data_IF_032913968166
#
_entry.id   IF_032913968166
#
_cell.length_a   1.000
_cell.length_b   1.000
_cell.length_c   1.000
_cell.angle_alpha   90.00
_cell.angle_beta   90.00
_cell.angle_gamma   90.00
#
_symmetry.space_group_name_H-M   'P 1'
#
loop_
_entity.id
_entity.type
_entity.pdbx_description
1 polymer ?
#
# COMPACT_ATOMS: atom_id res chain seq x y z
N UNK A 1 -86.64 -12.76 -19.79
CA UNK A 1 -85.66 -12.37 -19.21
C UNK A 1 -85.10 -12.47 -18.30
N UNK A 2 -84.52 -13.28 -17.89
CA UNK A 2 -83.77 -12.76 -16.37
C UNK A 2 -82.33 -14.03 -15.87
N UNK A 3 -82.79 -15.34 -16.10
CA UNK A 3 -81.78 -16.31 -16.03
C UNK A 3 -80.39 -16.48 -16.81
N UNK A 4 -80.05 -15.49 -17.86
CA UNK A 4 -78.76 -15.84 -18.56
C UNK A 4 -78.00 -14.48 -18.05
N UNK A 5 -78.79 -13.08 -17.39
CA UNK A 5 -77.81 -12.39 -16.66
C UNK A 5 -77.04 -12.76 -15.14
N UNK A 6 -77.62 -13.79 -14.29
CA UNK A 6 -76.76 -14.70 -13.37
C UNK A 6 -75.91 -15.44 -13.66
N UNK A 7 -76.63 -16.17 -14.88
CA UNK A 7 -75.51 -16.75 -15.43
C UNK A 7 -73.92 -16.29 -15.97
N UNK A 8 -73.86 -15.43 -16.40
CA UNK A 8 -72.85 -14.39 -16.97
C UNK A 8 -72.46 -13.78 -15.74
N UNK A 9 -72.79 -13.56 -14.87
CA UNK A 9 -72.36 -12.19 -13.46
C UNK A 9 -71.56 -13.98 -12.97
N UNK A 10 -72.51 -14.71 -12.53
CA UNK A 10 -71.41 -16.11 -12.11
C UNK A 10 -70.19 -16.75 -12.71
N UNK A 11 -70.24 -16.26 -13.98
CA UNK A 11 -68.99 -16.69 -15.01
C UNK A 11 -67.88 -16.13 -14.84
N UNK A 12 -68.19 -14.83 -14.63
CA UNK A 12 -67.39 -13.21 -14.66
C UNK A 12 -66.61 -13.26 -13.17
N UNK A 13 -67.47 -13.99 -12.07
CA UNK A 13 -67.08 -13.83 -10.59
C UNK A 13 -66.28 -15.31 -9.92
N UNK A 14 -66.27 -16.18 -10.59
CA UNK A 14 -65.23 -17.11 -11.17
C UNK A 14 -64.23 -16.93 -11.47
N UNK A 15 -63.92 -16.18 -13.06
CA UNK A 15 -62.76 -15.66 -13.62
C UNK A 15 -61.87 -14.40 -12.49
N UNK A 16 -62.38 -14.19 -11.86
CA UNK A 16 -61.86 -13.24 -10.75
C UNK A 16 -61.14 -13.78 -9.73
N UNK A 17 -61.46 -14.88 -9.11
CA UNK A 17 -61.03 -16.09 -8.09
C UNK A 17 -59.75 -16.78 -8.51
N UNK A 18 -59.60 -16.76 -10.11
CA UNK A 18 -59.06 -17.94 -10.67
C UNK A 18 -57.50 -17.18 -10.89
N UNK A 19 -57.34 -15.86 -10.99
CA UNK A 19 -56.37 -14.42 -11.43
C UNK A 19 -55.54 -14.41 -10.66
N UNK A 20 -55.06 -14.59 -9.87
CA UNK A 20 -53.86 -14.67 -8.63
C UNK A 20 -53.09 -16.29 -8.58
N UNK A 21 -52.43 -16.75 -9.38
CA UNK A 21 -51.21 -17.45 -9.33
C UNK A 21 -50.26 -16.53 -8.96
N UNK A 22 -49.56 -16.06 -7.29
CA UNK A 22 -48.44 -15.43 -7.01
C UNK A 22 -47.32 -16.75 -7.90
N UNK A 23 -46.82 -15.93 -8.58
CA UNK A 23 -45.68 -17.15 -9.03
C UNK A 23 -44.23 -17.03 -8.04
N UNK A 24 -44.10 -18.57 -8.23
CA UNK A 24 -43.14 -19.13 -7.16
C UNK A 24 -42.17 -18.10 -6.67
N UNK A 25 -42.00 -17.55 -5.91
CA UNK A 25 -40.73 -16.33 -5.38
C UNK A 25 -39.53 -17.07 -6.24
N UNK A 26 -39.12 -16.29 -6.85
CA UNK A 26 -37.74 -16.54 -7.71
C UNK A 26 -36.94 -16.83 -7.11
N UNK A 27 -36.13 -18.09 -7.25
CA UNK A 27 -34.88 -18.87 -6.16
C UNK A 27 -33.81 -18.26 -6.89
N UNK A 28 -33.41 -17.40 -6.08
CA UNK A 28 -31.84 -16.71 -6.89
C UNK A 28 -31.25 -18.35 -6.88
N UNK A 29 -30.20 -18.56 -7.93
CA UNK A 29 -29.62 -19.47 -8.03
C UNK A 29 -27.96 -19.30 -7.75
N UNK A 30 -27.58 -20.06 -7.00
CA UNK A 30 -25.52 -19.84 -6.34
C UNK A 30 -25.96 -21.18 -7.26
N UNK A 31 -24.18 -20.80 -8.10
CA UNK A 31 -23.48 -21.96 -8.85
C UNK A 31 -22.77 -22.78 -7.76
N UNK A 32 -22.82 -23.88 -8.14
CA UNK A 32 -21.79 -25.10 -7.42
C UNK A 32 -20.43 -24.43 -7.96
N UNK A 33 -20.39 -24.16 -8.82
CA UNK A 33 -18.60 -23.76 -9.49
C UNK A 33 -18.31 -21.90 -9.18
N UNK A 34 -18.66 -22.06 -7.77
CA UNK A 34 -18.76 -20.10 -7.87
C UNK A 34 -17.26 -20.59 -6.82
N UNK A 35 -16.13 -19.64 -6.99
CA UNK A 35 -14.72 -19.97 -6.15
C UNK A 35 -14.10 -19.01 -5.83
N UNK A 36 -12.92 -18.60 -5.07
CA UNK A 36 -11.96 -17.57 -5.30
C UNK A 36 -10.39 -18.22 -5.68
N UNK A 37 -10.09 -17.32 -6.01
CA UNK A 37 -8.59 -16.76 -6.94
C UNK A 37 -7.37 -17.78 -6.34
N UNK A 38 -7.71 -18.14 -4.96
CA UNK A 38 -6.70 -18.23 -3.78
C UNK A 38 -7.47 -18.59 -2.26
N UNK A 39 -6.53 -19.47 -2.00
CA UNK A 39 -6.94 -19.54 -0.14
C UNK A 39 -6.14 -19.13 0.51
N UNK A 40 -5.50 -18.54 -0.37
CA UNK A 40 -4.09 -17.89 0.71
C UNK A 40 -3.85 -16.76 0.75
N UNK A 41 -4.00 -16.03 2.39
CA UNK A 41 -4.18 -14.56 2.10
C UNK A 41 -3.06 -13.88 2.89
N UNK A 42 -1.88 -13.02 2.57
CA UNK A 42 -0.52 -12.75 3.03
C UNK A 42 -1.02 -11.19 3.38
N UNK A 43 -1.26 -10.58 4.44
CA UNK A 43 -1.47 -9.17 4.36
C UNK A 43 -0.43 -8.14 5.23
N UNK A 44 0.17 -7.19 5.06
CA UNK A 44 1.76 -6.57 5.82
C UNK A 44 0.99 -5.85 6.36
N UNK A 45 0.58 -6.22 8.14
CA UNK A 45 0.46 -5.47 9.11
C UNK A 45 0.97 -3.88 9.50
N UNK A 46 0.59 -3.22 10.57
CA UNK A 46 0.62 -1.62 10.27
C UNK A 46 0.23 -0.94 9.34
N UNK A 47 -0.54 -1.19 8.11
CA UNK A 47 -1.12 -0.36 7.05
C UNK A 47 -2.72 -0.80 6.67
N UNK A 48 -3.85 0.29 6.52
CA UNK A 48 -4.92 -0.80 5.73
C UNK A 48 -4.89 -1.27 4.53
N UNK A 49 -5.74 -2.09 4.27
CA UNK A 49 -5.45 -3.16 3.30
C UNK A 49 -6.49 -3.99 2.94
N UNK A 50 -6.78 -3.66 1.27
CA UNK A 50 -8.10 -4.28 0.67
C UNK A 50 -7.16 -5.66 -0.21
N UNK A 51 -7.96 -6.45 -0.08
CA UNK A 51 -7.02 -7.70 -0.77
C UNK A 51 -8.52 -8.01 -1.72
N UNK A 52 -8.26 -7.91 -3.09
CA UNK A 52 -9.35 -8.57 -3.97
C UNK A 52 -8.89 -9.79 -4.13
N UNK A 53 -10.12 -10.17 -3.51
CA UNK A 53 -10.18 -12.13 -3.42
C UNK A 53 -10.47 -12.49 -4.89
N UNK A 54 -10.94 -11.89 -5.77
CA UNK A 54 -11.02 -12.16 -7.35
C UNK A 54 -12.55 -13.32 -7.25
N UNK A 55 -13.37 -12.74 -6.40
CA UNK A 55 -14.96 -14.11 -6.41
C UNK A 55 -15.13 -13.98 -7.72
N UNK A 56 -15.04 -15.61 -8.67
CA UNK A 56 -16.03 -15.82 -9.30
C UNK A 56 -17.25 -16.32 -9.05
N UNK A 57 -18.46 -15.90 -8.90
CA UNK A 57 -19.83 -15.86 -8.68
C UNK A 57 -20.33 -16.67 -10.11
N UNK A 58 -19.62 -17.00 -11.12
CA UNK A 58 -20.33 -17.93 -12.08
C UNK A 58 -21.28 -17.45 -13.00
N UNK A 59 -22.83 -18.28 -12.72
CA UNK A 59 -23.97 -18.03 -13.65
C UNK A 59 -24.95 -17.55 -12.05
N UNK A 60 -23.93 -17.09 -11.01
CA UNK A 60 -25.20 -16.77 -10.01
C UNK A 60 -26.13 -15.60 -10.15
N UNK A 61 -27.11 -15.26 -9.01
CA UNK A 61 -28.03 -14.58 -9.46
C UNK A 61 -27.06 -13.50 -8.17
N UNK A 62 -27.14 -12.41 -8.39
CA UNK A 62 -26.82 -11.34 -7.56
C UNK A 62 -28.30 -10.80 -7.01
N UNK A 63 -28.16 -10.20 -5.59
CA UNK A 63 -26.66 -9.62 -4.62
C UNK A 63 -26.29 -10.96 -3.64
N UNK A 64 -24.89 -11.53 -3.57
CA UNK A 64 -24.24 -12.37 -3.13
C UNK A 64 -23.78 -11.48 -1.64
N UNK A 65 -24.08 -12.14 -0.64
CA UNK A 65 -23.88 -11.89 1.09
C UNK A 65 -22.53 -12.68 0.75
N UNK A 66 -21.47 -12.26 1.89
CA UNK A 66 -20.23 -13.02 2.09
C UNK A 66 -19.97 -12.26 3.71
N UNK A 67 -19.98 -13.75 4.49
CA UNK A 67 -19.92 -13.60 5.92
C UNK A 67 -18.09 -14.47 6.46
N UNK A 68 -17.48 -14.23 7.37
CA UNK A 68 -16.45 -14.98 7.87
C UNK A 68 -16.92 -15.50 8.97
N UNK A 69 -16.50 -17.07 8.96
CA UNK A 69 -17.06 -17.79 10.30
C UNK A 69 -15.84 -18.27 10.42
N UNK A 70 -15.95 -19.59 12.05
CA UNK A 70 -14.38 -19.70 12.30
C UNK A 70 -12.98 -19.19 12.68
N UNK A 71 -13.15 -18.15 12.92
CA UNK A 71 -11.64 -17.37 13.12
C UNK A 71 -11.03 -18.01 14.11
N UNK A 72 -10.37 -18.81 13.31
CA UNK A 72 -9.12 -19.72 14.52
C UNK A 72 -7.62 -19.30 14.04
N UNK A 73 -6.85 -20.09 15.37
CA UNK A 73 -5.48 -20.12 15.00
C UNK A 73 -5.19 -21.52 14.03
N UNK A 74 -3.60 -21.68 13.85
CA UNK A 74 -3.04 -23.23 13.07
C UNK A 74 -3.44 -24.44 14.13
N UNK A 75 -3.48 -24.16 15.21
CA UNK A 75 -3.91 -25.21 16.49
C UNK A 75 -5.38 -25.67 17.07
N UNK A 76 -6.24 -24.73 15.95
CA UNK A 76 -7.26 -25.06 16.52
C UNK A 76 -7.85 -24.05 17.28
N UNK A 77 -7.52 -23.38 18.05
CA UNK A 77 -8.04 -22.37 18.98
C UNK A 77 -8.73 -20.91 17.86
N UNK A 78 -9.61 -20.76 19.15
CA UNK A 78 -10.37 -18.86 18.89
C UNK A 78 -9.22 -18.28 18.48
N UNK A 79 -9.01 -17.04 17.43
CA UNK A 79 -8.58 -16.19 17.07
C UNK A 79 -9.40 -15.17 17.29
N UNK A 80 -9.74 -14.69 18.73
CA UNK A 80 -10.45 -13.58 19.15
C UNK A 80 -9.74 -11.87 18.79
N UNK A 81 -8.03 -12.21 18.75
CA UNK A 81 -7.35 -11.20 18.27
C UNK A 81 -7.78 -10.56 16.67
N UNK A 82 -8.69 -11.32 15.91
CA UNK A 82 -8.79 -10.67 14.17
C UNK A 82 -9.65 -9.97 14.24
N UNK A 83 -10.89 -10.05 14.91
CA UNK A 83 -12.60 -9.45 15.75
C UNK A 83 -12.28 -7.98 16.43
N UNK A 84 -11.07 -8.58 17.15
CA UNK A 84 -10.64 -6.90 17.88
C UNK A 84 -11.16 -5.56 17.70
N UNK A 85 -11.23 -4.99 18.03
CA UNK A 85 -11.57 -3.23 17.36
C UNK A 85 -10.16 -2.59 17.38
N UNK A 86 -9.88 -2.54 16.65
CA UNK A 86 -8.67 -2.08 16.29
C UNK A 86 -9.14 0.10 16.09
N UNK A 87 -8.37 1.30 16.75
CA UNK A 87 -8.35 2.47 16.06
C UNK A 87 -7.63 2.77 15.11
N UNK A 88 -8.17 3.16 13.68
CA UNK A 88 -8.19 3.52 13.01
C UNK A 88 -7.81 4.98 12.60
N UNK A 89 -7.25 5.31 11.48
CA UNK A 89 -7.52 6.64 10.89
C UNK A 89 -8.01 6.62 9.47
N UNK A 90 -9.54 6.60 9.19
CA UNK A 90 -10.28 6.93 7.83
C UNK A 90 -10.36 7.89 7.45
N UNK A 91 -9.84 8.13 6.17
CA UNK A 91 -10.63 9.60 5.27
C UNK A 91 -12.44 9.55 5.34
N UNK A 92 -12.66 10.91 6.09
CA UNK A 92 -13.85 11.27 5.89
C UNK A 92 -14.22 11.94 4.80
N UNK A 93 -13.44 12.73 4.23
CA UNK A 93 -12.92 14.14 3.21
C UNK A 93 -12.17 13.68 2.13
N UNK A 94 -12.29 13.71 1.09
CA UNK A 94 -11.40 13.40 0.02
C UNK A 94 -10.38 14.11 0.04
N UNK A 95 -8.88 13.37 0.16
CA UNK A 95 -7.89 13.95 -0.19
C UNK A 95 -7.60 14.30 -1.72
N UNK A 96 -6.88 15.39 -1.57
CA UNK A 96 -6.47 16.24 -3.13
C UNK A 96 -5.36 16.84 -3.63
N UNK A 97 -4.29 16.43 -2.53
CA UNK A 97 -2.85 16.77 -2.53
C UNK A 97 -2.56 18.49 -2.66
N UNK A 98 -3.71 19.21 -2.69
CA UNK A 98 -4.16 20.71 -2.83
C UNK A 98 -3.62 21.14 -1.39
N UNK A 99 -4.43 20.52 -0.04
CA UNK A 99 -3.89 20.68 0.91
C UNK A 99 -2.65 21.89 1.45
N UNK A 100 -2.97 22.85 2.39
CA UNK A 100 -2.42 23.73 2.77
C UNK A 100 -1.55 23.71 4.12
N UNK A 101 -1.79 22.77 4.87
CA UNK A 101 -1.13 22.24 6.15
C UNK A 101 -1.32 20.89 6.84
N UNK A 102 -0.92 20.48 7.86
CA UNK A 102 -1.29 18.99 8.62
C UNK A 102 -2.66 18.83 8.94
N UNK A 103 -3.33 20.25 9.48
CA UNK A 103 -4.41 20.35 10.07
C UNK A 103 -5.78 20.23 9.18
N UNK A 104 -5.22 20.67 8.38
CA UNK A 104 -5.76 20.68 6.69
C UNK A 104 -6.54 19.22 6.39
N UNK A 105 -5.21 18.53 6.74
CA UNK A 105 -4.99 16.48 6.54
C UNK A 105 -5.77 15.79 7.29
N UNK A 106 -5.63 16.15 8.68
CA UNK A 106 -6.40 15.52 9.75
C UNK A 106 -7.41 15.96 9.70
N UNK A 107 -8.04 17.46 9.76
CA UNK A 107 -9.55 17.46 9.55
C UNK A 107 -10.53 16.63 8.68
N UNK A 108 -9.60 15.69 7.29
CA UNK A 108 -10.14 15.03 6.23
C UNK A 108 -10.08 13.90 6.96
N UNK A 109 -9.49 13.63 8.55
CA UNK A 109 -9.57 12.02 8.86
C UNK A 109 -10.31 11.72 10.25
N UNK A 110 -10.42 11.00 10.42
CA UNK A 110 -11.62 10.61 11.83
C UNK A 110 -10.94 9.25 12.27
N UNK A 111 -10.77 8.74 13.26
CA UNK A 111 -10.83 7.88 14.00
C UNK A 111 -11.95 7.01 13.92
N UNK A 112 -11.55 5.74 13.58
CA UNK A 112 -12.84 4.83 13.84
C UNK A 112 -12.46 3.48 14.62
N UNK A 113 -13.56 2.81 15.06
CA UNK A 113 -13.05 1.76 15.37
C UNK A 113 -13.55 0.69 14.58
N UNK A 114 -12.68 -0.33 14.34
CA UNK A 114 -12.99 -1.51 13.62
C UNK A 114 -12.33 -2.32 13.43
N UNK A 115 -12.93 -4.09 13.33
CA UNK A 115 -12.13 -5.07 13.52
C UNK A 115 -10.93 -5.28 12.59
N UNK A 116 -10.08 -5.81 13.24
CA UNK A 116 -8.87 -5.99 12.06
C UNK A 116 -9.71 -7.05 11.15
N UNK A 117 -9.82 -7.64 10.46
CA UNK A 117 -10.37 -8.63 9.51
C UNK A 117 -11.56 -8.43 9.87
N UNK A 118 -11.88 -8.29 8.33
CA UNK A 118 -13.32 -8.03 7.69
C UNK A 118 -13.67 -8.73 6.33
N UNK A 119 -15.10 -8.81 6.03
CA UNK A 119 -15.10 -8.87 4.24
C UNK A 119 -16.07 -7.86 4.04
N UNK A 120 -16.03 -7.13 2.63
CA UNK A 120 -16.64 -6.27 2.19
C UNK A 120 -18.19 -7.17 1.50
N UNK A 121 -19.36 -6.55 2.14
CA UNK A 121 -20.66 -6.70 1.47
C UNK A 121 -20.21 -6.68 0.31
N UNK A 122 -20.87 -7.29 -0.80
CA UNK A 122 -20.97 -7.54 -2.52
C UNK A 122 -20.19 -7.83 -3.25
N UNK A 123 -18.99 -7.51 -2.93
CA UNK A 123 -17.26 -7.99 -3.73
C UNK A 123 -16.80 -9.39 -3.04
N UNK A 124 -17.21 -9.29 -1.72
CA UNK A 124 -16.42 -10.68 -0.42
C UNK A 124 -15.06 -10.50 -0.71
N UNK A 125 -14.23 -9.43 -1.06
CA UNK A 125 -13.37 -8.57 -0.92
C UNK A 125 -12.49 -8.59 0.88
N UNK A 126 -11.27 -8.99 0.93
CA UNK A 126 -11.28 -8.91 2.53
C UNK A 126 -10.13 -7.79 3.02
N UNK A 127 -10.97 -7.12 3.97
CA UNK A 127 -10.07 -5.61 4.40
C UNK A 127 -9.62 -6.21 5.84
N UNK A 128 -8.06 -5.48 5.32
CA UNK A 128 -7.66 -5.49 6.71
C UNK A 128 -7.32 -4.03 7.48
N UNK A 129 -7.10 -3.78 8.48
CA UNK A 129 -7.31 -2.05 9.18
C UNK A 129 -5.91 -2.54 10.05
N UNK A 130 -5.64 -1.26 10.21
CA UNK A 130 -4.21 -1.34 10.80
C UNK A 130 -4.33 -1.72 12.17
N UNK A 131 -3.05 -2.60 11.96
CA UNK A 131 -2.94 -3.41 13.51
C UNK A 131 -1.71 -3.69 13.71
N UNK A 132 -1.46 -3.83 15.31
CA UNK A 132 0.12 -3.78 15.40
C UNK A 132 0.24 -5.50 15.61
N UNK A 133 2.12 -5.44 15.24
CA UNK A 133 2.09 -7.63 15.55
C UNK A 133 2.51 -7.56 16.94
N UNK A 134 2.13 -6.72 17.83
CA UNK A 134 1.64 -6.87 19.46
C UNK A 134 0.22 -7.38 19.57
N UNK A 135 -0.24 -7.64 18.85
CA UNK A 135 -2.07 -8.10 19.12
C UNK A 135 -2.20 -9.24 18.02
N UNK A 136 -1.44 -9.17 16.30
CA UNK A 136 -2.02 -10.10 15.29
C UNK A 136 -0.43 -10.62 15.27
N UNK A 137 -0.52 -12.21 15.34
CA UNK A 137 0.58 -12.52 15.18
C UNK A 137 0.95 -12.65 13.42
N UNK A 138 2.27 -12.75 13.00
CA UNK A 138 2.30 -12.58 11.85
C UNK A 138 4.50 -12.97 11.46
N UNK A 139 4.18 -13.16 10.35
CA UNK A 139 6.30 -13.58 9.69
C UNK A 139 6.87 -12.95 10.50
N UNK A 140 8.20 -13.44 10.68
CA UNK A 140 8.32 -14.49 10.84
C UNK A 140 7.98 -15.61 12.02
N UNK A 141 6.88 -15.41 12.75
CA UNK A 141 6.67 -16.02 13.99
C UNK A 141 6.44 -17.51 13.98
N UNK A 142 6.52 -18.17 14.42
CA UNK A 142 6.13 -19.68 14.22
C UNK A 142 4.42 -19.98 14.06
N UNK A 143 3.49 -19.20 14.70
CA UNK A 143 2.04 -19.57 15.11
C UNK A 143 1.60 -18.27 14.24
N UNK A 144 1.90 -17.46 13.20
CA UNK A 144 1.29 -16.74 12.03
C UNK A 144 0.55 -16.91 11.13
N UNK A 145 -0.18 -18.59 11.26
CA UNK A 145 -0.87 -19.31 10.13
C UNK A 145 -2.52 -19.20 11.26
N UNK A 146 -3.11 -18.32 10.68
CA UNK A 146 -4.82 -18.10 10.92
C UNK A 146 -5.31 -19.24 9.83
N UNK A 147 -6.48 -19.81 10.31
CA UNK A 147 -7.71 -20.63 9.00
C UNK A 147 -8.94 -19.58 9.67
N UNK A 148 -9.94 -19.77 8.69
CA UNK A 148 -11.36 -19.52 8.69
C UNK A 148 -11.54 -19.48 7.53
N UNK A 149 -12.95 -19.84 7.48
CA UNK A 149 -14.25 -19.87 6.52
C UNK A 149 -14.72 -18.80 6.17
N UNK A 150 -15.57 -19.15 4.77
CA UNK A 150 -15.87 -18.22 4.31
C UNK A 150 -17.35 -18.58 3.98
N UNK A 151 -18.74 -17.86 4.04
CA UNK A 151 -19.43 -18.44 3.86
C UNK A 151 -20.76 -17.34 2.68
N UNK A 152 -20.38 -17.79 1.30
CA UNK A 152 -21.39 -17.33 0.52
C UNK A 152 -22.82 -17.66 0.27
N UNK A 153 -23.51 -16.26 0.39
CA UNK A 153 -25.10 -17.00 0.15
C UNK A 153 -25.43 -16.09 -0.37
N UNK A 154 -27.01 -16.45 -0.68
CA UNK A 154 -27.91 -15.12 -1.66
C UNK A 154 -29.07 -14.83 -1.09
N UNK A 155 -29.91 -13.94 -1.45
CA UNK A 155 -31.38 -14.34 -0.52
C UNK A 155 -32.59 -15.10 -0.56
N UNK A 156 -32.18 -16.13 -1.09
CA UNK A 156 -33.04 -17.00 -1.38
C UNK A 156 -32.53 -18.19 -0.41
N UNK A 157 -31.29 -18.12 0.39
CA UNK A 157 -31.22 -19.20 1.55
C UNK A 157 -30.19 -20.22 0.90
N UNK A 158 -29.59 -20.38 -0.67
CA UNK A 158 -28.74 -20.78 -1.16
C UNK A 158 -27.24 -20.79 -0.40
N UNK A 159 -26.37 -21.05 0.11
CA UNK A 159 -25.01 -20.90 0.49
C UNK A 159 -23.96 -22.13 0.16
N UNK A 160 -22.78 -21.72 -0.01
CA UNK A 160 -21.77 -22.42 -0.65
C UNK A 160 -20.36 -22.19 1.08
N UNK A 161 -20.02 -22.88 1.99
CA UNK A 161 -18.83 -22.74 2.32
C UNK A 161 -17.67 -22.89 2.12
N UNK A 162 -17.08 -21.94 1.97
CA UNK A 162 -15.20 -21.79 1.78
C UNK A 162 -14.08 -22.59 3.00
N UNK A 163 -14.11 -23.63 3.39
CA UNK A 163 -13.59 -23.94 4.23
C UNK A 163 -11.65 -23.52 4.59
N UNK A 164 -11.30 -23.51 6.21
CA UNK A 164 -10.22 -23.34 5.94
C UNK A 164 -9.17 -22.53 4.77
N UNK A 165 -9.71 -21.47 4.69
CA UNK A 165 -8.57 -20.28 4.15
C UNK A 165 -7.59 -19.66 5.13
N UNK A 166 -6.54 -19.49 4.55
CA UNK A 166 -5.41 -19.46 4.96
C UNK A 166 -4.91 -18.04 5.31
N UNK A 167 -5.24 -17.40 6.30
CA UNK A 167 -4.07 -15.69 6.76
C UNK A 167 -2.82 -16.33 7.13
N UNK A 168 -2.20 -15.55 6.53
CA UNK A 168 -0.79 -15.37 6.99
C UNK A 168 -0.27 -13.92 7.20
N UNK A 169 -0.29 -13.09 8.03
CA UNK A 169 -0.20 -11.71 8.27
C UNK A 169 1.57 -11.98 8.19
N UNK A 170 2.30 -10.85 7.15
CA UNK A 170 3.49 -10.44 7.78
C UNK A 170 3.66 -9.39 8.86
N UNK A 171 4.53 -9.35 9.98
CA UNK A 171 5.36 -8.31 10.28
C UNK A 171 5.40 -6.61 9.79
N UNK A 172 5.01 -5.47 10.88
CA UNK A 172 5.18 -4.49 9.91
C UNK A 172 5.84 -4.13 9.22
N UNK A 173 6.30 -3.77 7.88
CA UNK A 173 7.37 -2.69 7.16
C UNK A 173 7.05 -1.10 7.48
N UNK A 174 7.85 -0.84 8.20
CA UNK A 174 8.19 0.98 8.47
C UNK A 174 8.16 1.42 7.24
N UNK A 175 8.87 0.87 6.49
CA UNK A 175 9.45 1.66 5.21
C UNK A 175 9.28 0.91 3.90
N UNK A 176 9.21 0.90 2.71
CA UNK A 176 9.40 0.74 1.01
C UNK A 176 10.41 1.75 0.37
N UNK A 177 11.74 0.96 -0.52
CA UNK A 177 12.19 -0.42 -0.52
C UNK A 177 12.60 -0.55 0.97
N UNK A 178 12.95 -2.11 1.49
CA UNK A 178 13.17 -2.40 2.42
C UNK A 178 14.13 -3.83 2.51
N UNK A 179 14.73 -3.17 3.15
CA UNK A 179 16.80 -4.18 2.84
C UNK A 179 16.48 -5.44 3.65
N UNK A 180 15.52 -5.93 4.05
CA UNK A 180 15.08 -7.14 4.84
C UNK A 180 14.08 -8.21 3.96
N UNK A 181 15.08 -9.78 4.02
CA UNK A 181 13.23 -10.45 3.50
C UNK A 181 12.21 -10.04 4.82
N UNK A 182 10.86 -9.82 3.45
CA UNK A 182 9.55 -9.75 4.64
C UNK A 182 9.45 -10.58 5.19
N UNK A 183 9.68 -11.83 5.22
CA UNK A 183 9.19 -13.43 5.89
C UNK A 183 10.25 -13.87 6.75
N UNK A 184 11.59 -13.69 6.53
CA UNK A 184 12.81 -14.23 7.38
C UNK A 184 13.21 -12.87 8.13
N UNK A 185 13.07 -12.15 7.91
CA UNK A 185 13.79 -10.61 8.78
C UNK A 185 15.27 -10.19 8.73
N UNK A 186 15.42 -11.54 7.66
CA UNK A 186 17.10 -11.40 7.18
C UNK A 186 17.45 -10.19 6.62
N UNK A 187 18.66 -9.44 6.25
CA UNK A 187 19.13 -8.56 5.48
C UNK A 187 18.76 -9.49 4.33
N UNK A 188 18.92 -8.62 2.82
CA UNK A 188 18.88 -9.35 1.60
C UNK A 188 20.21 -8.93 0.97
N UNK A 189 20.83 -9.82 0.01
CA UNK A 189 21.96 -9.63 -0.49
C UNK A 189 21.26 -9.33 -2.11
N UNK A 190 22.76 -8.44 -2.87
CA UNK A 190 23.18 -8.37 -3.82
C UNK A 190 24.11 -8.63 -4.41
N UNK A 191 24.47 -9.04 -6.00
CA UNK A 191 25.84 -9.45 -6.24
C UNK A 191 25.90 -8.47 -7.57
N UNK A 192 27.64 -7.94 -7.38
CA UNK A 192 28.09 -7.60 -8.42
C UNK A 192 29.10 -8.04 -8.93
N UNK A 193 28.95 -8.19 -10.49
CA UNK A 193 30.31 -8.19 -11.36
C UNK A 193 31.59 -7.54 -11.36
N UNK A 194 32.27 -7.85 -11.21
CA UNK A 194 34.15 -6.97 -10.96
C UNK A 194 34.38 -6.75 -12.19
N UNK A 195 34.79 -5.51 -12.59
CA UNK A 195 35.37 -5.03 -13.94
C UNK A 195 36.77 -5.32 -13.46
N UNK A 196 37.68 -5.71 -14.67
CA UNK A 196 37.29 -6.02 -16.12
C UNK A 196 36.79 -7.49 -16.39
N UNK A 197 36.16 -8.16 -17.40
CA UNK A 197 35.42 -9.35 -17.35
C UNK A 197 36.10 -10.47 -17.61
N UNK A 198 37.29 -10.17 -17.62
CA UNK A 198 38.61 -11.46 -18.42
C UNK A 198 39.12 -12.49 -17.07
N UNK A 199 38.19 -12.12 -15.87
CA UNK A 199 38.15 -12.66 -14.18
C UNK A 199 36.67 -12.76 -13.25
N UNK A 200 35.80 -12.86 -13.94
CA UNK A 200 34.43 -12.51 -13.27
C UNK A 200 33.97 -13.44 -11.92
N UNK A 201 35.17 -12.82 -11.17
CA UNK A 201 34.76 -12.68 -9.55
C UNK A 201 33.32 -11.94 -9.52
N UNK A 202 32.34 -12.47 -8.99
CA UNK A 202 30.90 -12.33 -8.46
C UNK A 202 31.05 -12.17 -6.66
N UNK A 203 31.22 -10.64 -6.41
CA UNK A 203 31.09 -10.25 -5.00
C UNK A 203 29.43 -10.11 -4.58
N UNK A 204 29.00 -11.10 -3.66
CA UNK A 204 27.72 -10.45 -2.49
C UNK A 204 27.74 -9.98 -1.71
N UNK A 205 27.08 -8.73 -1.75
CA UNK A 205 26.91 -8.14 -0.47
C UNK A 205 25.58 -7.56 0.16
N UNK A 206 25.61 -7.18 1.33
CA UNK A 206 24.07 -6.38 1.97
C UNK A 206 23.29 -5.39 0.65
N UNK A 207 22.16 -5.68 0.41
CA UNK A 207 21.66 -5.12 -0.49
C UNK A 207 21.39 -3.97 0.13
N UNK A 208 21.45 -2.10 -0.28
CA UNK A 208 21.01 -0.89 0.49
C UNK A 208 20.45 -0.47 -0.35
N UNK A 209 19.21 0.10 0.02
CA UNK A 209 18.45 1.05 -1.03
C UNK A 209 19.03 1.80 -1.87
N UNK A 210 18.98 2.22 -2.98
CA UNK A 210 19.57 2.76 -4.50
C UNK A 210 18.48 3.50 -4.92
N UNK A 211 19.23 5.07 -5.20
CA UNK A 211 18.28 5.68 -6.68
C UNK A 211 17.54 5.02 -7.19
N UNK A 212 16.05 5.48 -7.19
CA UNK A 212 15.42 4.86 -8.57
C UNK A 212 15.75 5.73 -10.13
N UNK A 213 15.33 6.64 -9.59
CA UNK A 213 16.32 7.84 -11.18
C UNK A 213 17.70 8.71 -10.66
N UNK A 214 18.48 8.21 -11.77
CA UNK A 214 19.84 8.91 -11.85
C UNK A 214 20.03 9.27 -13.24
N UNK A 215 20.37 10.52 -13.37
CA UNK A 215 20.78 11.49 -15.02
C UNK A 215 21.74 12.29 -14.46
N UNK A 216 22.78 12.31 -15.99
CA UNK A 216 23.59 13.00 -15.83
C UNK A 216 24.26 13.38 -14.39
N UNK A 217 24.76 12.43 -13.25
CA UNK A 217 25.13 11.98 -12.10
C UNK A 217 26.88 11.74 -12.60
N UNK A 218 27.73 13.10 -12.70
CA UNK A 218 29.31 12.63 -12.51
C UNK A 218 29.60 12.64 -11.49
N UNK A 219 30.84 12.17 -11.29
CA UNK A 219 31.74 11.97 -9.98
C UNK A 219 33.43 12.48 -10.80
N UNK A 220 33.36 12.45 -11.88
CA UNK A 220 34.36 13.73 -12.34
C UNK A 220 33.64 14.16 -13.93
N UNK A 221 34.83 14.66 -14.61
CA UNK A 221 34.52 15.23 -15.97
C UNK A 221 33.64 14.59 -16.73
N UNK A 222 34.19 13.07 -16.92
CA UNK A 222 33.55 12.05 -18.20
C UNK A 222 33.36 10.91 -17.89
N UNK A 223 33.08 11.03 -16.31
CA UNK A 223 32.82 9.21 -15.79
C UNK A 223 31.42 9.78 -14.88
N UNK A 224 30.54 9.08 -15.21
CA UNK A 224 28.88 9.14 -15.05
C UNK A 224 29.30 7.92 -13.60
N UNK A 225 28.18 8.57 -12.42
CA UNK A 225 27.90 7.70 -11.18
C UNK A 225 27.05 6.77 -11.18
N UNK A 226 27.71 5.46 -11.21
CA UNK A 226 26.61 4.24 -11.34
C UNK A 226 25.64 3.73 -10.40
N UNK A 227 24.41 3.27 -10.23
CA UNK A 227 23.06 3.82 -9.43
C UNK A 227 23.95 2.60 -7.50
N UNK A 228 24.75 1.94 -7.67
CA UNK A 228 25.43 1.12 -6.33
C UNK A 228 26.65 1.98 -5.76
N UNK A 229 27.34 3.33 -6.49
CA UNK A 229 27.90 4.27 -6.10
C UNK A 229 26.59 5.20 -5.39
N UNK A 230 25.33 5.56 -5.29
CA UNK A 230 24.81 5.56 -3.91
C UNK A 230 24.14 4.76 -3.20
N UNK A 231 23.70 5.03 -1.78
CA UNK A 231 22.86 4.19 -1.10
C UNK A 231 22.29 5.77 -0.24
N UNK A 232 20.90 5.24 -0.04
CA UNK A 232 20.39 5.67 0.97
C UNK A 232 19.52 5.16 1.87
N UNK A 233 19.75 5.72 2.89
CA UNK A 233 19.54 5.05 4.46
C UNK A 233 18.41 5.61 4.87
N UNK A 234 17.05 4.82 5.54
CA UNK A 234 15.98 5.84 6.45
C UNK A 234 16.05 5.11 7.64
N UNK A 235 16.19 6.66 8.44
CA UNK A 235 15.97 6.24 9.65
C UNK A 235 15.06 7.48 10.43
N UNK A 236 14.40 6.30 11.44
CA UNK A 236 13.53 6.55 12.66
C UNK A 236 14.46 7.38 13.91
N UNK A 237 14.49 8.79 13.90
CA UNK A 237 14.99 9.40 14.40
C UNK A 237 14.18 10.29 15.85
N UNK A 238 13.01 9.70 15.85
CA UNK A 238 11.61 10.27 16.84
C UNK A 238 10.26 9.95 16.69
N UNK A 239 9.85 10.05 17.26
CA UNK A 239 7.92 9.96 17.41
C UNK A 239 7.07 10.74 16.66
N UNK A 240 7.53 11.90 16.79
CA UNK A 240 7.13 13.35 15.75
C UNK A 240 6.33 12.82 14.01
N UNK A 241 6.41 13.79 13.56
CA UNK A 241 5.55 14.09 12.33
C UNK A 241 6.28 14.53 11.42
N UNK A 242 7.55 14.41 11.17
CA UNK A 242 8.29 14.84 10.68
C UNK A 242 8.96 14.14 9.16
N UNK A 243 9.91 14.62 7.98
CA UNK A 243 10.27 13.96 6.72
C UNK A 243 11.94 15.22 7.00
N UNK A 244 12.78 14.23 6.78
CA UNK A 244 14.29 14.77 6.65
C UNK A 244 14.72 14.48 5.66
N UNK A 245 15.56 15.27 4.82
CA UNK A 245 16.54 14.76 3.36
C UNK A 245 18.27 15.38 4.43
N UNK A 246 18.88 14.25 4.03
CA UNK A 246 20.43 14.61 4.43
C UNK A 246 21.04 13.94 3.26
N UNK A 247 21.90 14.99 2.89
CA UNK A 247 23.14 14.70 1.36
C UNK A 247 24.51 14.27 2.03
N UNK A 248 25.25 13.36 1.95
CA UNK A 248 26.43 13.22 2.05
C UNK A 248 27.12 12.66 1.06
N UNK A 249 28.54 13.20 1.23
CA UNK A 249 29.73 13.23 -0.43
C UNK A 249 30.36 11.82 0.94
N UNK A 250 31.27 11.66 -0.32
CA UNK A 250 32.77 10.37 -0.16
C UNK A 250 32.98 10.01 1.52
N UNK A 251 33.16 11.52 2.04
CA UNK A 251 34.01 11.00 3.25
C UNK A 251 32.40 11.11 4.31
N UNK A 252 31.61 10.81 4.16
CA UNK A 252 30.42 10.96 4.88
C UNK A 252 30.09 12.36 5.26
N UNK A 253 30.45 13.61 5.04
CA UNK A 253 30.31 15.07 5.23
C UNK A 253 29.41 15.62 5.00
N UNK A 254 28.31 16.16 5.44
CA UNK A 254 27.10 17.50 4.66
C UNK A 254 27.29 17.73 3.66
N UNK A 255 26.64 17.79 2.21
CA UNK A 255 26.65 18.41 0.93
C UNK A 255 25.50 19.63 1.35
N UNK A 256 25.60 20.82 1.11
CA UNK A 256 24.80 21.94 1.42
C UNK A 256 23.41 21.59 0.16
N UNK A 257 21.95 21.14 0.56
CA UNK A 257 20.59 21.18 0.04
C UNK A 257 20.96 22.27 -0.74
N UNK A 258 21.40 23.54 -0.91
CA UNK A 258 21.35 25.14 -1.62
C UNK A 258 21.96 24.66 -3.19
N UNK A 259 23.04 23.43 -2.93
CA UNK A 259 23.62 22.92 -3.94
C UNK A 259 22.95 22.17 -5.21
N UNK A 260 21.42 22.02 -4.50
CA UNK A 260 20.71 21.45 -5.61
C UNK A 260 19.20 22.46 -6.43
N UNK A 261 19.97 23.31 -6.29
CA UNK A 261 19.17 24.60 -6.69
C UNK A 261 17.95 24.95 -7.45
N UNK A 262 18.18 23.52 -8.66
CA UNK A 262 17.08 23.17 -9.63
C UNK A 262 16.00 22.39 -8.82
N UNK A 263 15.80 22.11 -7.83
CA UNK A 263 14.96 21.20 -7.46
C UNK A 263 13.80 22.21 -6.60
N UNK A 264 12.76 21.58 -6.66
CA UNK A 264 11.30 22.34 -6.49
C UNK A 264 11.10 21.73 -5.13
N UNK A 265 11.88 22.30 -4.29
CA UNK A 265 11.80 21.84 -2.77
C UNK A 265 10.13 22.33 -1.74
N UNK A 266 10.04 23.06 -2.55
CA UNK A 266 8.08 23.63 -2.20
C UNK A 266 7.76 22.26 -2.28
N UNK A 267 7.84 21.70 -3.53
CA UNK A 267 6.89 20.66 -4.57
C UNK A 267 7.04 19.32 -4.26
N UNK A 268 7.81 18.95 -3.13
CA UNK A 268 8.77 18.04 -3.24
C UNK A 268 8.17 16.30 -2.80
N UNK A 269 7.07 17.13 -1.67
CA UNK A 269 6.60 15.94 -0.77
C UNK A 269 5.04 16.53 -0.60
N UNK A 270 4.07 15.76 0.18
CA UNK A 270 2.76 16.30 0.76
C UNK A 270 3.41 17.09 2.00
N UNK A 271 4.44 17.85 1.83
CA UNK A 271 4.78 18.03 3.74
C UNK A 271 5.08 19.71 4.00
N UNK A 272 5.09 19.79 4.70
CA UNK A 272 4.92 21.87 5.38
C UNK A 272 5.39 22.24 6.18
N UNK A 273 5.69 23.88 6.42
CA UNK A 273 6.74 24.74 7.45
C UNK A 273 7.79 23.86 6.44
N UNK A 274 8.49 24.09 5.64
CA UNK A 274 9.95 23.70 4.90
C UNK A 274 10.68 24.10 5.50
N UNK A 275 12.09 23.78 6.41
CA UNK A 275 12.94 24.31 6.84
C UNK A 275 14.40 23.56 5.89
N UNK A 276 14.95 24.44 5.85
CA UNK A 276 16.51 24.52 4.79
C UNK A 276 17.61 25.12 5.84
N UNK A 277 18.48 23.91 6.10
CA UNK A 277 20.13 24.64 6.54
C UNK A 277 20.86 24.28 5.84
N UNK A 278 22.13 23.97 6.09
CA UNK A 278 23.39 24.05 5.03
C UNK A 278 23.69 22.24 4.86
N UNK A 279 22.73 21.58 5.71
CA UNK A 279 22.72 19.93 6.11
C UNK A 279 21.74 19.08 6.13
N UNK A 280 20.80 19.90 5.75
CA UNK A 280 19.29 19.18 5.38
C UNK A 280 18.47 20.18 5.19
N UNK A 281 17.10 19.40 4.52
CA UNK A 281 15.84 19.90 4.45
C UNK A 281 14.97 19.49 5.07
N UNK A 282 14.17 19.93 5.91
CA UNK A 282 12.75 19.44 6.76
C UNK A 282 11.34 19.85 6.64
N UNK A 283 10.51 18.94 6.71
CA UNK A 283 9.42 18.79 6.28
C UNK A 283 8.63 18.41 7.97
N UNK A 284 7.09 19.13 7.99
CA UNK A 284 6.58 18.32 8.58
C UNK A 284 5.41 17.54 7.73
N UNK A 285 5.06 16.18 7.91
CA UNK A 285 4.63 15.49 7.07
C UNK A 285 3.64 14.51 7.48
N UNK A 286 2.59 14.51 7.16
CA UNK A 286 1.41 13.21 7.48
C UNK A 286 1.95 11.74 6.94
N UNK A 287 1.60 10.39 7.82
CA UNK A 287 1.33 9.49 7.86
C UNK A 287 0.19 8.70 7.42
N UNK A 288 0.47 7.82 6.36
CA UNK A 288 1.61 7.15 5.62
C UNK A 288 1.90 8.36 4.74
N UNK A 289 3.45 7.86 4.27
CA UNK A 289 3.77 8.71 2.80
C UNK A 289 3.77 7.55 1.93
N UNK A 290 2.99 7.92 0.71
CA UNK A 290 2.68 8.93 0.22
C UNK A 290 0.91 8.61 1.08
N UNK A 291 0.51 9.54 1.15
CA UNK A 291 -1.01 9.50 2.30
C UNK A 291 -2.14 8.61 0.82
N UNK A 292 -2.08 8.09 -0.03
CA UNK A 292 -2.64 8.05 -0.90
C UNK A 292 -2.60 7.23 -1.86
N UNK A 293 -3.02 5.74 -2.60
CA UNK A 293 -2.74 5.25 -3.46
C UNK A 293 -2.57 6.08 -5.13
N UNK A 294 -3.44 6.88 -4.89
CA UNK A 294 -3.92 7.85 -6.13
C UNK A 294 -2.88 8.83 -6.52
N UNK A 295 -2.59 8.66 -8.38
CA UNK A 295 -1.94 9.36 -8.53
C UNK A 295 -1.77 10.88 -8.09
N UNK A 296 -0.75 11.26 -7.50
CA UNK A 296 -0.52 13.48 -6.84
C UNK A 296 0.55 13.52 -7.61
N UNK A 297 0.94 14.83 -7.36
CA UNK A 297 1.57 15.71 -8.02
C UNK A 297 2.79 15.05 -6.88
N UNK A 298 2.88 14.64 -5.64
CA UNK A 298 3.85 13.46 -4.85
C UNK A 298 3.97 12.36 -4.87
N UNK A 299 2.78 11.87 -5.09
CA UNK A 299 3.10 10.14 -5.56
C UNK A 299 2.50 9.25 -7.18
N UNK A 300 2.67 8.52 -6.98
CA UNK A 300 2.63 7.53 -8.22
C UNK A 300 2.21 6.09 -8.04
N UNK A 301 1.68 5.90 -8.33
CA UNK A 301 1.47 3.91 -7.96
C UNK A 301 1.51 3.25 -6.70
N UNK A 302 0.90 4.28 -5.63
CA UNK A 302 1.31 4.06 -4.39
C UNK A 302 2.78 4.18 -3.62
N UNK A 303 3.56 4.97 -4.09
CA UNK A 303 5.06 5.42 -3.44
C UNK A 303 5.03 7.01 -3.79
N UNK A 304 5.52 7.62 -3.13
CA UNK A 304 5.97 8.73 -3.13
C UNK A 304 7.21 9.11 -3.91
N UNK A 305 7.36 10.02 -5.03
CA UNK A 305 9.08 10.14 -5.74
C UNK A 305 9.34 11.66 -5.77
N UNK A 306 10.53 11.36 -5.02
CA UNK A 306 11.50 12.32 -4.74
C UNK A 306 12.22 12.90 -6.13
N UNK A 307 12.45 14.33 -6.30
CA UNK A 307 13.49 14.56 -7.41
C UNK A 307 14.49 15.25 -7.19
N UNK A 308 15.82 15.23 -7.02
CA UNK A 308 16.55 16.40 -6.86
C UNK A 308 17.56 16.53 -8.24
N UNK A 309 17.73 18.29 -8.33
CA UNK A 309 17.98 18.31 -9.67
C UNK A 309 19.15 19.59 -8.80
N UNK A 310 20.36 19.47 -9.74
CA UNK A 310 21.30 20.54 -9.59
C UNK A 310 21.64 21.09 -11.32
N UNK A 311 22.08 21.88 -11.82
CA UNK A 311 22.96 22.64 -12.71
C UNK A 311 24.55 22.14 -12.44
N UNK A 312 24.62 21.85 -13.88
CA UNK A 312 26.25 21.38 -14.19
C UNK A 312 26.93 22.43 -15.37
N UNK A 313 27.34 22.49 -15.73
CA UNK A 313 28.30 22.52 -16.63
C UNK A 313 29.16 21.30 -17.63
N UNK A 314 28.72 21.10 -18.44
CA UNK A 314 29.20 19.75 -19.24
C UNK A 314 30.37 20.31 -20.22
N UNK A 315 31.19 19.05 -21.07
CA UNK A 315 31.84 19.52 -21.85
C UNK A 315 31.36 20.37 -23.14
N UNK A 316 32.26 21.48 -23.58
CA UNK A 316 32.01 22.66 -24.43
C UNK A 316 30.85 23.70 -24.13
N UNK A 317 31.20 23.50 -22.61
CA UNK A 317 30.56 24.81 -21.88
C UNK A 317 28.58 24.76 -21.86
N UNK A 318 28.03 23.20 -22.53
CA UNK A 318 27.08 23.09 -22.51
C UNK A 318 26.14 22.71 -20.72
N UNK A 319 24.66 23.53 -20.22
CA UNK A 319 24.39 23.72 -19.64
C UNK A 319 24.03 22.39 -19.37
N UNK A 320 23.60 21.42 -18.69
CA UNK A 320 23.02 20.11 -18.04
C UNK A 320 22.62 20.15 -16.93
N UNK A 321 21.64 19.40 -16.37
CA UNK A 321 21.01 18.90 -15.44
C UNK A 321 21.37 17.52 -14.66
N UNK A 322 22.24 17.30 -13.49
CA UNK A 322 22.37 16.60 -12.83
C UNK A 322 21.15 16.28 -12.38
N UNK A 323 20.49 14.97 -12.08
CA UNK A 323 18.96 14.51 -12.01
C UNK A 323 19.44 12.76 -10.84
N UNK A 324 18.96 13.12 -9.69
CA UNK A 324 18.81 11.92 -9.01
C UNK A 324 17.55 11.72 -7.86
N UNK A 325 17.13 10.75 -7.71
CA UNK A 325 15.45 10.61 -6.80
C UNK A 325 15.48 9.23 -6.07
N UNK A 326 14.34 8.94 -5.66
CA UNK A 326 13.68 7.99 -4.90
C UNK A 326 12.08 7.35 -5.02
N UNK A 327 11.93 6.45 -5.46
CA UNK A 327 10.60 6.36 -4.92
C UNK A 327 10.20 5.53 -3.71
N UNK A 328 9.47 5.82 -2.76
CA UNK A 328 9.35 5.35 -1.45
C UNK A 328 8.27 5.37 -0.87
N UNK A 329 7.79 4.68 0.26
CA UNK A 329 7.01 4.63 0.95
C UNK A 329 7.43 4.40 2.73
N UNK A 330 6.06 5.37 3.40
CA UNK A 330 7.24 5.10 5.00
C UNK A 330 5.43 5.04 5.80
N UNK A 331 5.62 4.29 6.04
CA UNK A 331 3.92 3.31 7.17
C UNK A 331 3.76 3.92 8.54
N UNK A 332 5.15 3.93 8.71
CA UNK A 332 5.02 3.57 10.67
C UNK A 332 5.31 5.43 10.69
N UNK A 333 4.25 5.52 11.34
CA UNK A 333 4.73 7.59 11.64
C UNK A 333 6.13 7.30 12.70
N UNK A 334 6.60 8.91 12.50
CA UNK A 334 7.59 9.34 13.09
C UNK A 334 8.06 10.49 12.33
N UNK A 335 9.20 10.83 13.00
CA UNK A 335 10.31 11.84 12.86
C UNK A 335 11.16 10.78 11.59
N UNK A 336 11.28 10.99 10.51
CA UNK A 336 12.27 10.04 9.51
C UNK A 336 13.18 11.11 9.07
N UNK A 337 14.26 10.22 8.65
CA UNK A 337 15.50 11.19 7.75
C UNK A 337 16.25 9.91 6.73
N UNK A 338 15.88 10.63 5.53
CA UNK A 338 16.66 9.94 4.02
C UNK A 338 17.70 10.56 4.17
N UNK A 339 18.40 9.76 4.52
CA UNK A 339 20.11 9.89 3.72
C UNK A 339 20.69 9.37 2.24
N UNK A 340 20.59 10.31 1.75
CA UNK A 340 21.51 10.09 0.24
C UNK A 340 23.10 10.08 1.10
N UNK A 341 23.50 8.96 0.65
CA UNK A 341 25.18 8.64 0.83
C UNK A 341 25.65 8.50 -0.66
N UNK A 342 26.48 9.59 -1.18
CA UNK A 342 27.25 9.03 -2.24
C UNK A 342 28.90 8.33 -2.10
N UNK A 343 29.02 7.59 -2.64
CA UNK A 343 30.57 6.57 -2.08
C UNK A 343 31.64 7.88 -3.17
N UNK A 344 30.70 8.43 -3.90
CA UNK A 344 31.99 9.25 -4.85
C UNK A 344 31.14 10.91 -4.86
N UNK A 345 31.99 11.93 -5.06
CA UNK A 345 31.75 13.03 -4.50
C UNK A 345 31.14 13.82 -6.37
N UNK A 346 30.01 14.03 -6.15
CA UNK A 346 28.96 14.80 -6.85
C UNK A 346 30.19 15.82 -7.60
N UNK A 347 29.94 16.02 -9.11
CA UNK A 347 30.69 16.70 -9.88
C UNK A 347 29.49 17.86 -9.83
N UNK A 348 29.53 19.02 -8.95
CA UNK A 348 28.71 20.10 -9.32
C UNK A 348 28.97 21.54 -10.82
N UNK A 349 30.74 21.33 -11.23
CA UNK A 349 31.32 22.09 -11.60
C UNK A 349 31.59 21.62 -12.47
N UNK A 350 32.48 22.01 -13.61
CA UNK A 350 33.55 21.60 -14.68
C UNK A 350 35.13 21.81 -14.26
N UNK A 351 36.13 21.40 -14.02
CA UNK A 351 37.75 21.48 -13.80
C UNK A 351 38.08 22.03 -15.03
#
# INVERSE_FOLDING_TARGET
MNKNRYFLGAILALALVAGCKKMPPVTEYLSPRVSFATDTYTPVLGRNLVVLTQFNADKSSYPLNFELLNLRRANGAPAPELTALTTVKDWVGRYTGLETSLAEIEAKRQQVQKPYFTIRPGSGDLVFAAASSAVIHGKPDTDSLYLFDIKVSNNTGASKLFTNQKLIPYKEIPYEPFEYNKETRKPLTESFQTYPPTNTTSITVPRQVRLTTSSNLYYTTDSLLQPYMAAVYFRKTGNGSSLTFRFLDKDSLPINPSRFSNTKWTELVHGFNMQMTDSYVKYDAAYPIPLTTLTTRYASGGQAKVLFEYPRRGFGNSLRNGVFGLNFSIYEPGDWELVFHFKKNLKFEND
#
